data_IF_809649413065
#
_entry.id   IF_809649413065
#
_cell.length_a   1.000
_cell.length_b   1.000
_cell.length_c   1.000
_cell.angle_alpha   90.00
_cell.angle_beta   90.00
_cell.angle_gamma   90.00
#
_symmetry.space_group_name_H-M   'P 1'
#
loop_
_entity.id
_entity.type
_entity.pdbx_description
1 polymer ?
#
# COMPACT_ATOMS: atom_id res chain seq x y z
N UNK A 1 18.79 12.32 -25.16
CA UNK A 1 19.61 13.61 -25.26
C UNK A 1 20.50 13.07 -24.21
N UNK A 2 21.83 12.67 -24.41
CA UNK A 2 22.70 12.81 -22.69
C UNK A 2 23.06 14.30 -22.46
N UNK A 3 22.79 15.26 -23.01
CA UNK A 3 22.93 16.70 -22.70
C UNK A 3 21.91 17.74 -22.20
N UNK A 4 20.86 16.87 -21.97
CA UNK A 4 19.54 17.87 -21.57
C UNK A 4 19.53 18.13 -20.12
N UNK A 5 20.06 19.54 -20.26
CA UNK A 5 20.37 20.28 -18.82
C UNK A 5 19.68 19.46 -17.42
N UNK A 6 18.12 19.43 -17.91
CA UNK A 6 16.82 18.77 -16.93
C UNK A 6 17.16 17.86 -16.50
N UNK A 7 18.09 17.07 -17.22
CA UNK A 7 18.53 15.31 -16.34
C UNK A 7 19.56 15.59 -15.05
N UNK A 8 20.29 16.54 -15.19
CA UNK A 8 21.11 16.33 -14.01
C UNK A 8 20.94 17.23 -12.93
N UNK A 9 19.78 17.40 -12.96
CA UNK A 9 19.44 18.24 -11.53
C UNK A 9 18.76 17.62 -10.61
N UNK A 10 18.04 16.28 -11.43
CA UNK A 10 17.11 15.80 -10.88
C UNK A 10 17.53 14.13 -9.78
N UNK A 11 18.95 14.39 -10.33
CA UNK A 11 19.58 12.86 -9.91
C UNK A 11 20.33 13.59 -8.93
N UNK A 12 19.26 12.86 -7.58
CA UNK A 12 20.19 13.02 -5.69
C UNK A 12 20.91 11.77 -6.04
N UNK A 13 21.80 11.67 -6.02
CA UNK A 13 22.68 10.37 -6.21
C UNK A 13 23.36 10.08 -4.53
N UNK A 14 22.00 9.66 -4.24
CA UNK A 14 21.90 9.22 -2.48
C UNK A 14 23.12 8.29 -2.51
N UNK A 15 23.75 8.55 -0.84
CA UNK A 15 24.44 7.55 -0.54
C UNK A 15 24.11 6.17 -0.29
N UNK A 16 22.99 6.19 0.05
CA UNK A 16 22.45 4.40 0.25
C UNK A 16 22.22 3.68 -0.68
N UNK A 17 21.66 2.61 -1.18
CA UNK A 17 22.05 1.69 -1.98
C UNK A 17 20.38 1.16 -2.30
N UNK A 18 19.53 1.92 -2.70
CA UNK A 18 18.31 1.74 -2.69
C UNK A 18 18.18 1.96 -4.20
N UNK A 19 16.65 1.30 -4.54
CA UNK A 19 16.49 1.61 -5.66
C UNK A 19 15.95 2.30 -6.52
N UNK A 20 16.59 3.47 -6.47
CA UNK A 20 15.71 5.13 -7.05
C UNK A 20 14.65 4.82 -8.75
N UNK A 21 13.86 4.17 -9.08
CA UNK A 21 13.06 4.36 -10.46
C UNK A 21 11.49 4.14 -9.74
N UNK A 22 10.68 3.90 -11.13
CA UNK A 22 9.49 3.60 -10.99
C UNK A 22 9.36 1.77 -11.27
N UNK A 23 9.19 1.11 -10.37
CA UNK A 23 9.03 0.03 -10.74
C UNK A 23 7.60 -0.67 -11.54
N UNK A 24 7.95 -1.12 -12.99
CA UNK A 24 6.66 -2.13 -13.23
C UNK A 24 6.01 -3.48 -12.18
N UNK A 25 5.15 -3.27 -12.18
CA UNK A 25 4.41 -4.97 -12.09
C UNK A 25 5.60 -5.82 -11.12
N UNK A 26 6.22 -6.37 -12.37
CA UNK A 26 6.79 -7.46 -12.14
C UNK A 26 8.29 -7.10 -11.65
N UNK A 27 8.95 -5.97 -11.83
CA UNK A 27 9.96 -5.45 -10.73
C UNK A 27 9.87 -5.46 -9.44
N UNK A 28 8.46 -5.00 -9.29
CA UNK A 28 7.90 -4.72 -7.51
C UNK A 28 7.54 -5.84 -7.02
N UNK A 29 7.41 -6.96 -7.75
CA UNK A 29 7.09 -8.60 -7.26
C UNK A 29 8.60 -9.00 -7.00
N UNK A 30 9.73 -8.67 -7.71
CA UNK A 30 11.24 -9.35 -7.71
C UNK A 30 11.71 -8.54 -6.47
N UNK A 31 11.33 -6.99 -6.71
CA UNK A 31 12.13 -6.47 -5.24
C UNK A 31 11.35 -6.67 -3.69
N UNK A 32 10.39 -7.62 -4.29
CA UNK A 32 9.54 -8.29 -2.46
C UNK A 32 10.13 -9.68 -2.52
N UNK A 33 10.20 -10.40 -3.72
CA UNK A 33 10.72 -11.92 -2.86
C UNK A 33 12.45 -11.32 -2.65
N UNK A 34 12.98 -10.33 -3.41
CA UNK A 34 14.68 -10.54 -3.42
C UNK A 34 14.82 -9.66 -1.52
N UNK A 35 13.72 -9.09 -0.85
CA UNK A 35 13.99 -8.54 0.36
C UNK A 35 12.77 -9.82 1.05
N UNK A 36 12.16 -10.69 0.81
CA UNK A 36 11.99 -12.19 1.65
C UNK A 36 12.89 -12.97 1.60
N UNK A 37 14.28 -12.52 1.34
CA UNK A 37 15.54 -13.82 1.41
C UNK A 37 16.18 -13.13 2.21
N UNK A 38 16.25 -11.63 2.66
CA UNK A 38 16.66 -10.89 3.25
C UNK A 38 17.12 -11.55 4.55
N UNK A 39 17.57 -11.66 5.76
CA UNK A 39 17.30 -11.88 7.35
C UNK A 39 16.99 -10.93 7.74
N UNK A 40 16.08 -9.92 7.38
CA UNK A 40 16.19 -8.46 7.95
C UNK A 40 14.17 -8.57 8.13
N UNK A 41 13.90 -10.36 8.39
CA UNK A 41 11.92 -10.93 8.54
C UNK A 41 10.89 -9.94 7.77
N UNK A 42 11.59 -9.08 6.81
CA UNK A 42 10.25 -8.88 5.61
C UNK A 42 9.64 -10.44 5.22
N UNK A 43 8.28 -11.04 4.66
CA UNK A 43 8.15 -11.78 4.07
C UNK A 43 6.94 -11.06 2.81
N UNK A 44 7.29 -11.37 2.02
CA UNK A 44 5.91 -11.06 0.63
C UNK A 44 4.98 -11.69 0.53
N UNK A 45 3.68 -11.45 0.77
CA UNK A 45 2.72 -11.98 0.47
C UNK A 45 2.03 -11.58 -0.74
N UNK A 46 1.54 -12.39 -1.57
CA UNK A 46 0.21 -12.34 -2.43
C UNK A 46 -1.19 -12.17 -2.23
N UNK A 47 -1.76 -11.22 -2.06
CA UNK A 47 -3.25 -11.41 -1.79
C UNK A 47 -3.94 -12.23 -2.73
N UNK A 48 -3.75 -13.35 -3.00
CA UNK A 48 -4.98 -14.20 -3.54
C UNK A 48 -5.64 -14.68 -2.71
N UNK A 49 -6.53 -15.05 -2.80
CA UNK A 49 -7.96 -15.10 -2.60
C UNK A 49 -7.95 -16.41 -1.29
N UNK A 50 -6.93 -16.81 -1.32
CA UNK A 50 -7.15 -18.54 -0.55
C UNK A 50 -6.02 -18.13 1.05
N UNK A 51 -5.13 -17.14 0.98
CA UNK A 51 -4.44 -17.34 1.90
C UNK A 51 -4.44 -16.39 3.42
N UNK A 52 -5.67 -15.72 3.03
CA UNK A 52 -5.93 -14.40 3.95
C UNK A 52 -7.29 -14.95 4.96
N UNK A 53 -7.35 -16.33 5.60
CA UNK A 53 -8.34 -16.98 6.74
C UNK A 53 -8.77 -15.68 7.71
N UNK A 54 -7.43 -15.27 8.14
CA UNK A 54 -7.58 -14.19 9.17
C UNK A 54 -7.69 -13.14 9.19
N UNK A 55 -7.18 -12.33 7.53
CA UNK A 55 -7.27 -11.14 7.35
C UNK A 55 -8.30 -10.92 6.33
N UNK A 56 -9.66 -12.29 5.97
CA UNK A 56 -10.49 -11.98 5.57
C UNK A 56 -11.77 -10.63 6.02
N UNK A 57 -12.00 -10.72 6.96
CA UNK A 57 -12.61 -9.56 7.80
C UNK A 57 -12.24 -7.96 6.99
N UNK A 58 -11.10 -8.07 7.22
CA UNK A 58 -10.01 -6.68 6.38
C UNK A 58 -10.28 -6.28 4.72
N UNK A 59 -9.46 -7.73 4.36
CA UNK A 59 -8.92 -7.28 3.04
C UNK A 59 -9.55 -7.92 1.62
N UNK A 60 -11.24 -7.83 2.08
CA UNK A 60 -11.63 -8.41 1.19
C UNK A 60 -12.17 -7.67 -0.54
N UNK A 61 -11.08 -6.71 -0.04
CA UNK A 61 -11.01 -5.25 -1.52
C UNK A 61 -10.30 -5.12 -2.34
N UNK A 62 -9.04 -6.39 -2.38
CA UNK A 62 -7.95 -6.01 -3.17
C UNK A 62 -7.43 -7.34 -3.43
N UNK A 63 -7.82 -7.92 -5.23
CA UNK A 63 -7.17 -9.85 -5.03
C UNK A 63 -6.49 -9.44 -6.25
N UNK A 64 -5.04 -8.64 -6.37
CA UNK A 64 -4.41 -8.32 -7.04
C UNK A 64 -3.05 -7.75 -6.18
N UNK A 65 -3.03 -7.56 -5.38
CA UNK A 65 -2.05 -6.33 -4.32
C UNK A 65 -0.69 -7.58 -3.60
N UNK A 66 0.19 -7.09 -3.81
CA UNK A 66 1.40 -7.66 -2.96
C UNK A 66 1.51 -6.51 -1.55
N UNK A 67 1.35 -7.66 -0.31
CA UNK A 67 1.60 -7.10 0.76
C UNK A 67 2.81 -7.61 1.33
N UNK A 68 4.06 -6.44 2.09
CA UNK A 68 5.16 -6.90 2.55
C UNK A 68 4.24 -7.04 3.90
N UNK A 69 4.84 -8.31 4.48
CA UNK A 69 4.42 -8.07 6.14
C UNK A 69 6.17 -8.46 6.79
N UNK A 70 6.34 -7.81 7.65
CA UNK A 70 7.32 -7.83 8.60
C UNK A 70 6.92 -9.19 9.65
N UNK A 71 7.14 -9.99 9.62
CA UNK A 71 6.78 -10.53 11.07
C UNK A 71 7.58 -12.06 11.52
N UNK A 72 8.30 -11.82 12.52
CA UNK A 72 8.70 -13.06 13.19
C UNK A 72 7.37 -14.04 14.04
N UNK A 73 6.51 -13.24 14.69
CA UNK A 73 5.54 -14.41 14.93
C UNK A 73 4.33 -13.02 15.65
N UNK A 74 3.36 -13.42 15.82
CA UNK A 74 2.16 -12.40 16.31
C UNK A 74 2.29 -12.47 18.27
N UNK A 75 2.30 -11.56 18.71
CA UNK A 75 2.83 -11.28 19.95
C UNK A 75 1.41 -10.29 20.59
N UNK A 76 0.63 -11.28 21.68
CA UNK A 76 -0.40 -10.61 22.48
C UNK A 76 0.29 -9.15 22.48
N UNK A 77 -0.51 -7.81 22.49
CA UNK A 77 -0.27 -6.51 22.98
C UNK A 77 1.28 -5.81 21.61
N UNK A 78 0.97 -6.32 20.93
CA UNK A 78 1.97 -5.64 19.64
C UNK A 78 1.33 -4.79 18.81
N UNK A 79 1.50 -3.47 18.81
CA UNK A 79 0.54 -3.06 17.90
C UNK A 79 0.65 -3.18 16.19
N UNK A 80 -0.05 -3.20 15.61
CA UNK A 80 -0.49 -3.70 13.73
C UNK A 80 -0.14 -2.12 13.71
N UNK A 81 0.13 -2.09 12.40
CA UNK A 81 0.33 -0.75 11.71
C UNK A 81 0.43 -0.76 10.31
N UNK A 82 -0.42 -0.15 9.32
CA UNK A 82 -0.25 -0.40 7.87
C UNK A 82 0.19 0.80 6.58
N UNK A 83 1.06 1.19 5.98
CA UNK A 83 0.89 1.60 5.13
C UNK A 83 0.05 1.07 3.52
N UNK A 84 -0.74 2.00 3.24
CA UNK A 84 -1.12 1.63 1.93
C UNK A 84 -0.76 2.88 0.83
N UNK A 85 -0.87 2.34 -0.69
CA UNK A 85 -0.44 3.61 -1.82
C UNK A 85 -0.49 3.08 -2.94
N UNK A 86 -0.94 3.59 -3.89
CA UNK A 86 -1.59 3.29 -5.36
C UNK A 86 -3.19 2.93 -5.44
N UNK A 87 -4.04 3.50 -4.44
CA UNK A 87 -4.99 3.28 -4.40
C UNK A 87 -5.46 4.21 -6.43
N UNK A 88 -5.31 4.84 -6.59
CA UNK A 88 -5.18 5.79 -7.59
C UNK A 88 -3.85 5.22 -8.52
N UNK A 89 -3.93 4.70 -9.39
CA UNK A 89 -2.55 3.17 -10.09
C UNK A 89 -1.77 4.46 -10.47
N UNK A 90 -1.99 5.86 -10.69
CA UNK A 90 -1.53 7.06 -11.26
C UNK A 90 -0.50 8.02 -10.17
N UNK A 91 -1.46 7.88 -9.27
CA UNK A 91 -0.30 8.31 -8.15
C UNK A 91 0.97 7.64 -7.48
N UNK A 92 1.79 7.78 -8.39
CA UNK A 92 2.58 6.76 -8.36
C UNK A 92 3.84 7.10 -7.00
N UNK A 93 4.07 8.34 -6.30
CA UNK A 93 4.99 8.76 -5.90
C UNK A 93 4.91 7.70 -4.89
N UNK A 94 3.88 7.61 -3.74
CA UNK A 94 3.32 6.59 -2.81
C UNK A 94 3.78 5.46 -2.73
N UNK A 95 3.64 4.81 -4.54
CA UNK A 95 4.14 3.14 -4.22
C UNK A 95 5.71 3.26 -3.81
N UNK A 96 6.21 3.94 -4.80
CA UNK A 96 7.75 4.07 -4.69
C UNK A 96 8.39 4.29 -3.02
N UNK A 97 7.85 4.80 -2.72
CA UNK A 97 8.25 5.64 -1.71
C UNK A 97 7.66 4.11 -0.26
N UNK A 98 6.68 3.74 -0.50
CA UNK A 98 6.81 2.23 0.59
C UNK A 98 7.99 1.53 -0.05
N UNK A 99 8.34 1.41 -0.93
CA UNK A 99 9.02 0.59 -1.95
C UNK A 99 10.52 0.57 -1.20
N UNK A 100 10.60 1.71 -1.33
CA UNK A 100 12.36 2.60 -0.45
C UNK A 100 12.08 2.66 1.05
N UNK A 101 11.41 2.68 1.85
CA UNK A 101 10.48 2.24 3.04
C UNK A 101 10.87 0.66 3.20
N UNK A 102 10.69 0.33 3.10
CA UNK A 102 10.73 -0.93 2.60
C UNK A 102 12.22 -1.68 2.66
N UNK A 103 13.30 -1.60 1.62
CA UNK A 103 14.57 -1.31 1.31
C UNK A 103 15.41 -0.68 2.72
N UNK A 104 15.16 0.16 3.02
CA UNK A 104 15.58 1.44 3.62
C UNK A 104 15.45 0.51 5.26
N UNK A 105 14.27 0.23 5.64
CA UNK A 105 14.14 -0.62 6.85
C UNK A 105 15.07 -1.91 6.74
N UNK A 106 15.19 -2.75 6.43
CA UNK A 106 15.88 -4.26 6.03
C UNK A 106 17.46 -3.58 6.54
N UNK A 107 17.70 -2.15 5.18
CA UNK A 107 19.27 -2.36 5.65
C UNK A 107 19.59 -1.47 6.74
N UNK A 108 18.81 -0.77 7.44
CA UNK A 108 19.06 -0.05 8.69
C UNK A 108 19.06 -1.97 9.60
N UNK A 109 17.86 -2.18 9.77
CA UNK A 109 17.93 -3.47 10.58
C UNK A 109 19.19 -4.38 10.55
N UNK A 110 19.79 -4.56 9.37
CA UNK A 110 20.81 -5.49 9.17
C UNK A 110 22.19 -4.68 9.73
N UNK A 111 22.41 -3.42 9.53
CA UNK A 111 23.04 -2.56 10.02
C UNK A 111 23.14 -2.08 11.34
N UNK A 112 22.02 -2.77 12.19
CA UNK A 112 21.97 -2.60 13.57
C UNK A 112 21.11 -1.10 13.85
N UNK A 113 20.98 -0.57 13.59
CA UNK A 113 20.37 0.70 13.81
C UNK A 113 19.11 0.82 14.81
N UNK A 114 19.45 1.16 16.10
CA UNK A 114 18.46 0.89 17.34
C UNK A 114 17.16 1.46 17.25
N UNK A 115 17.01 2.52 16.51
CA UNK A 115 15.14 2.78 16.58
C UNK A 115 15.02 1.96 15.13
N UNK A 116 15.43 1.35 14.37
CA UNK A 116 14.70 0.42 13.32
C UNK A 116 14.65 -0.81 13.95
N UNK A 117 15.63 -1.15 14.59
CA UNK A 117 15.47 -2.65 15.11
C UNK A 117 14.17 -2.24 16.03
N UNK A 118 14.47 -1.40 17.24
CA UNK A 118 13.06 -1.30 18.22
C UNK A 118 11.79 -1.45 17.44
N UNK A 119 11.62 -0.44 16.26
CA UNK A 119 10.54 -0.42 15.66
C UNK A 119 9.72 -1.26 15.37
N UNK A 120 10.82 -2.05 14.30
CA UNK A 120 10.82 -3.53 13.34
C UNK A 120 10.26 -5.10 14.46
N UNK A 121 10.64 -4.53 15.72
CA UNK A 121 10.71 -5.64 16.97
C UNK A 121 9.73 -5.54 17.46
N UNK A 122 8.87 -4.18 17.70
CA UNK A 122 7.77 -4.02 18.66
C UNK A 122 6.61 -3.55 18.02
N UNK A 123 6.56 -3.83 16.14
CA UNK A 123 5.39 -3.13 15.90
C UNK A 123 5.36 -4.41 14.80
N UNK A 124 4.17 -4.34 14.50
CA UNK A 124 3.91 -5.57 13.01
C UNK A 124 3.33 -4.99 12.03
N UNK A 125 4.59 -4.30 11.25
CA UNK A 125 4.58 -3.70 10.13
C UNK A 125 3.82 -4.24 8.53
N UNK A 126 2.65 -3.61 7.92
CA UNK A 126 2.20 -4.41 7.00
C UNK A 126 2.82 -3.07 5.74
N UNK A 127 3.11 -3.37 4.64
CA UNK A 127 3.44 -2.16 3.58
C UNK A 127 2.51 -2.78 2.22
N UNK A 128 1.78 -2.19 2.22
CA UNK A 128 0.80 -2.08 0.44
C UNK A 128 1.52 -1.10 -0.80
N UNK A 129 2.41 -1.47 -1.39
CA UNK A 129 2.71 -0.08 -2.21
C UNK A 129 1.90 0.16 -3.90
N UNK A 130 0.86 -1.17 -3.85
CA UNK A 130 -0.15 -1.21 -4.91
C UNK A 130 -1.42 -1.30 -4.95
N UNK A 131 -2.13 -0.88 -4.64
CA UNK A 131 -3.43 -1.45 -4.71
C UNK A 131 -4.49 -1.55 -5.61
N UNK A 132 -4.26 -0.63 -6.82
CA UNK A 132 -4.57 -0.75 -8.20
C UNK A 132 -3.21 -0.98 -8.87
N UNK A 133 -2.58 -2.30 -9.34
CA UNK A 133 -1.36 -2.38 -10.09
C UNK A 133 -2.25 -2.13 -11.68
N UNK A 134 -3.34 -2.25 -11.98
CA UNK A 134 -4.00 -2.83 -13.38
C UNK A 134 -3.80 -0.88 -13.70
N UNK A 135 -4.71 -0.01 -13.05
CA UNK A 135 -4.89 1.52 -13.31
C UNK A 135 -2.89 1.71 -13.55
N UNK A 136 -2.16 1.51 -12.33
CA UNK A 136 -0.74 1.85 -12.67
C UNK A 136 -0.32 1.18 -13.61
N UNK A 137 -0.12 0.13 -14.23
CA UNK A 137 0.40 -0.76 -15.47
C UNK A 137 -0.05 0.35 -16.80
N UNK A 138 -1.16 1.12 -16.94
CA UNK A 138 -1.65 1.58 -18.03
C UNK A 138 -0.95 2.97 -18.05
N UNK A 139 -0.71 3.34 -16.71
CA UNK A 139 -0.21 4.69 -16.62
C UNK A 139 1.16 4.98 -16.59
N UNK A 140 1.77 3.73 -16.15
CA UNK A 140 3.24 3.39 -16.50
C UNK A 140 3.73 2.95 -18.35
N UNK A 141 2.50 2.47 -18.68
CA UNK A 141 2.91 1.86 -20.29
C UNK A 141 2.89 3.54 -21.05
N UNK A 142 2.04 4.12 -20.81
CA UNK A 142 1.93 5.59 -21.47
C UNK A 142 2.92 6.50 -21.27
N UNK A 143 3.48 6.35 -19.98
CA UNK A 143 4.24 7.33 -19.76
C UNK A 143 4.49 9.06 -18.87
N UNK A 144 4.61 9.36 -18.42
CA UNK A 144 4.34 10.52 -17.36
C UNK A 144 4.12 11.93 -18.42
N UNK A 145 4.77 11.81 -19.25
CA UNK A 145 4.07 12.91 -20.45
C UNK A 145 2.56 12.78 -20.95
N UNK A 146 2.67 11.65 -21.23
CA UNK A 146 1.13 11.37 -21.86
C UNK A 146 0.10 10.85 -20.84
N UNK A 147 0.11 10.78 -19.19
CA UNK A 147 -0.23 10.68 -18.07
C UNK A 147 -0.94 11.94 -17.73
N UNK A 148 -2.34 12.15 -18.63
CA UNK A 148 -2.98 12.97 -17.95
C UNK A 148 -3.62 12.64 -16.20
N UNK A 149 -4.69 13.83 -15.69
CA UNK A 149 -5.35 13.20 -14.42
C UNK A 149 -5.91 11.57 -14.04
N UNK A 150 -6.69 11.88 -15.73
CA UNK A 150 -7.46 10.25 -15.03
C UNK A 150 -7.05 8.63 -16.00
N UNK A 151 -5.71 9.03 -16.61
CA UNK A 151 -5.52 7.70 -16.97
C UNK A 151 -4.76 6.79 -16.41
N UNK A 152 -5.15 5.84 -15.96
CA UNK A 152 -4.54 5.39 -15.07
C UNK A 152 -4.97 5.21 -13.51
N UNK A 153 -6.40 6.21 -13.27
CA UNK A 153 -6.83 6.62 -11.75
C UNK A 153 -7.60 5.47 -11.31
N UNK A 154 -8.68 4.98 -12.12
CA UNK A 154 -9.71 3.92 -12.05
C UNK A 154 -8.95 2.46 -12.32
N UNK A 155 -9.87 1.46 -11.74
CA UNK A 155 -9.80 0.01 -11.57
C UNK A 155 -10.24 -0.33 -13.55
N UNK A 156 -10.09 -1.19 -13.85
CA UNK A 156 -10.08 -2.21 -15.00
C UNK A 156 -11.54 -1.73 -15.37
N UNK A 157 -12.19 -1.72 -14.60
CA UNK A 157 -14.12 -1.60 -14.56
C UNK A 157 -14.23 -0.55 -14.40
N UNK A 158 -13.79 0.48 -14.51
CA UNK A 158 -13.79 1.97 -14.10
C UNK A 158 -14.32 2.58 -13.18
N UNK A 159 -13.76 1.61 -11.89
CA UNK A 159 -14.17 1.94 -10.60
C UNK A 159 -13.23 2.63 -9.84
N UNK A 160 -13.69 3.91 -8.89
CA UNK A 160 -12.44 4.58 -8.16
C UNK A 160 -12.50 4.19 -6.96
N UNK A 161 -11.65 3.36 -6.33
CA UNK A 161 -10.83 2.60 -5.30
C UNK A 161 -11.34 3.61 -4.01
N UNK A 162 -11.25 4.67 -4.03
CA UNK A 162 -11.24 5.51 -3.06
C UNK A 162 -12.97 5.97 -2.76
N UNK A 163 -13.43 5.98 -3.80
CA UNK A 163 -15.14 5.71 -3.77
C UNK A 163 -16.09 4.85 -3.56
N UNK A 164 -15.15 3.69 -3.18
CA UNK A 164 -15.48 2.16 -3.31
C UNK A 164 -15.45 1.28 -1.92
N UNK A 165 -15.60 2.37 -0.66
CA UNK A 165 -15.90 2.03 0.51
C UNK A 165 -16.93 2.13 0.72
N UNK A 166 -17.65 1.08 1.50
CA UNK A 166 -18.92 1.15 2.07
C UNK A 166 -19.04 2.79 3.21
N UNK A 167 -19.97 3.57 2.70
CA UNK A 167 -20.48 4.65 3.45
C UNK A 167 -20.91 4.51 4.78
N UNK A 168 -20.44 4.73 5.63
CA UNK A 168 -20.65 4.55 6.93
C UNK A 168 -21.20 6.53 7.49
N UNK A 169 -21.07 7.33 6.32
CA UNK A 169 -21.46 8.75 7.20
C UNK A 169 -22.80 9.07 7.22
N UNK A 170 -22.98 8.78 5.69
CA UNK A 170 -24.13 8.77 6.01
C UNK A 170 -25.19 8.25 6.91
N UNK A 171 -25.09 6.94 7.32
CA UNK A 171 -26.07 6.57 8.33
C UNK A 171 -25.09 7.29 9.79
N UNK A 172 -24.66 7.76 9.71
CA UNK A 172 -24.26 8.40 10.74
C UNK A 172 -25.07 9.66 10.96
N UNK A 173 -25.25 10.57 9.94
CA UNK A 173 -25.69 12.09 9.90
C UNK A 173 -27.03 11.70 9.88
N UNK A 174 -27.71 11.20 9.63
CA UNK A 174 -29.13 10.79 9.65
C UNK A 174 -29.76 10.34 10.59
N UNK A 175 -29.05 9.54 11.62
CA UNK A 175 -29.39 9.05 12.15
C UNK A 175 -29.30 10.49 13.85
N UNK A 176 -28.23 11.69 13.41
CA UNK A 176 -28.00 12.66 14.40
C UNK A 176 -29.20 13.72 13.70
N UNK A 177 -30.02 13.71 12.61
CA UNK A 177 -31.06 14.98 12.12
C UNK A 177 -32.21 13.75 12.69
N UNK A 178 -32.42 13.02 12.76
CA UNK A 178 -33.76 12.22 13.32
C UNK A 178 -33.60 12.48 15.01
N UNK A 179 -33.20 13.16 15.81
CA UNK A 179 -33.46 13.72 16.83
C UNK A 179 -34.33 13.50 17.94
N UNK A 180 -35.27 12.59 17.49
CA UNK A 180 -36.58 12.34 18.15
C UNK A 180 -36.35 10.54 18.09
N UNK A 181 -35.69 9.99 17.36
CA UNK A 181 -35.76 8.03 17.54
C UNK A 181 -35.00 8.04 18.75
N UNK A 182 -35.87 6.94 19.27
CA UNK A 182 -35.78 6.33 21.24
C UNK A 182 -34.65 5.14 20.31
N UNK A 183 -34.06 4.87 19.45
CA UNK A 183 -32.89 4.00 18.82
C UNK A 183 -31.70 4.59 18.30
N UNK A 184 -30.70 4.24 19.13
CA UNK A 184 -29.73 4.26 18.77
C UNK A 184 -29.37 3.51 17.62
N UNK A 185 -28.50 4.23 16.51
CA UNK A 185 -27.86 3.89 15.77
C UNK A 185 -26.55 2.42 15.76
N UNK A 186 -26.39 1.99 15.40
CA UNK A 186 -24.98 0.95 15.97
C UNK A 186 -24.09 1.73 15.47
N UNK A 187 -23.19 2.01 15.65
CA UNK A 187 -21.69 2.46 15.67
C UNK A 187 -20.83 1.81 15.22
N UNK A 188 -20.88 0.10 15.89
CA UNK A 188 -19.95 -0.91 14.84
C UNK A 188 -20.68 -2.37 14.42
N UNK A 189 -20.13 -3.15 14.05
CA UNK A 189 -20.58 -4.56 12.99
C UNK A 189 -21.99 -3.74 11.92
N UNK A 190 -21.41 -2.68 11.13
CA UNK A 190 -22.48 -2.55 10.17
C UNK A 190 -22.33 -3.62 9.27
N UNK A 191 -23.30 -3.86 8.36
CA UNK A 191 -23.58 -5.10 7.48
C UNK A 191 -22.80 -4.53 6.20
N UNK A 192 -21.96 -5.26 5.27
CA UNK A 192 -21.18 -4.68 4.29
C UNK A 192 -22.41 -4.80 3.11
N UNK A 193 -22.78 -3.69 2.46
CA UNK A 193 -23.75 -3.59 1.48
C UNK A 193 -23.49 -4.86 0.22
N UNK A 194 -24.83 -5.52 0.14
CA UNK A 194 -24.94 -6.86 -0.85
C UNK A 194 -24.56 -6.43 -2.37
N UNK A 195 -24.24 -5.22 -2.96
CA UNK A 195 -23.85 -4.35 -4.31
C UNK A 195 -22.83 -4.66 -4.51
#
# INVERSE_FOLDING_TARGET
DPNNYYHRRNEMTTTDNLDFKHHNYKEMRQVGKESSMQPCGWRALETNQSLLADFKRQLLMFPCSIMFLHCFYNKIGEPEFRYIAGAHGNEVLGRELILLLMQFMCQEYLAGNPRIVHLIQDTRIHLLPSVNPDGYDKAYKAGSELGGWSLGRWTQDGIDINNNFPDLNSLLWESEDQKKSKKKVPNHHIPIPDW
#
